data_IF_082749413941
#
_entry.id   IF_082749413941
#
_cell.length_a   1.000
_cell.length_b   1.000
_cell.length_c   1.000
_cell.angle_alpha   90.00
_cell.angle_beta   90.00
_cell.angle_gamma   90.00
#
_symmetry.space_group_name_H-M   'P 1'
#
loop_
_entity.id
_entity.type
_entity.pdbx_description
1 polymer ?
#
# COMPACT_ATOMS: atom_id res chain seq x y z
N UNK A 1 -4.04 4.72 2.76
CA UNK A 1 -4.55 5.96 2.46
C UNK A 1 -6.15 6.28 2.68
N UNK A 2 -6.07 7.76 3.06
CA UNK A 2 -7.73 7.79 3.20
C UNK A 2 -8.45 7.58 1.86
N UNK A 3 -9.46 6.26 1.73
CA UNK A 3 -10.10 6.35 0.56
C UNK A 3 -11.01 5.35 1.33
N UNK A 4 -12.35 5.19 0.69
CA UNK A 4 -13.46 4.81 1.02
C UNK A 4 -13.32 3.61 -0.83
N UNK A 5 -13.84 2.20 -0.03
CA UNK A 5 -13.87 0.80 -1.21
C UNK A 5 -15.15 1.62 -2.47
N UNK A 6 -14.64 1.75 -3.80
CA UNK A 6 -15.95 1.77 -4.78
C UNK A 6 -15.85 0.78 -5.54
N UNK A 7 -15.31 -0.84 -5.18
CA UNK A 7 -15.22 -2.08 -5.69
C UNK A 7 -16.04 -2.50 -5.93
N UNK A 8 -17.48 -2.73 -5.49
CA UNK A 8 -18.54 -3.12 -5.18
C UNK A 8 -19.10 -2.56 -6.54
N UNK A 9 -19.22 -1.21 -6.59
CA UNK A 9 -20.22 -0.63 -7.29
C UNK A 9 -19.29 -0.41 -8.81
N UNK A 10 -18.10 -0.56 -9.29
CA UNK A 10 -17.47 -1.05 -10.11
C UNK A 10 -17.63 -2.76 -10.61
N UNK A 11 -17.61 -3.23 -9.87
CA UNK A 11 -17.93 -4.74 -10.50
C UNK A 11 -19.05 -5.00 -11.29
N UNK A 12 -20.66 -4.11 -10.38
CA UNK A 12 -21.99 -4.36 -10.96
C UNK A 12 -21.54 -3.28 -12.08
N UNK A 13 -21.09 -2.01 -12.27
CA UNK A 13 -20.83 -1.39 -13.54
C UNK A 13 -20.19 -1.88 -14.90
N UNK A 14 -19.11 -2.82 -14.31
CA UNK A 14 -18.37 -3.70 -15.54
C UNK A 14 -19.42 -4.50 -15.96
N UNK A 15 -20.37 -5.52 -15.31
CA UNK A 15 -20.75 -6.29 -15.69
C UNK A 15 -22.10 -6.30 -16.43
N UNK A 16 -22.71 -4.89 -16.42
CA UNK A 16 -24.02 -4.12 -16.91
C UNK A 16 -23.58 -3.23 -18.65
N UNK A 17 -24.34 -4.75 -19.27
CA UNK A 17 -24.66 -3.74 -20.62
C UNK A 17 -25.15 -2.32 -21.03
N UNK A 18 -25.95 -2.03 -19.85
CA UNK A 18 -26.87 -0.77 -20.47
C UNK A 18 -26.17 0.09 -19.72
N UNK A 19 -25.46 0.46 -18.71
CA UNK A 19 -24.77 1.53 -18.32
C UNK A 19 -23.28 2.16 -18.11
N UNK A 20 -22.48 0.58 -18.69
CA UNK A 20 -21.01 0.20 -19.22
C UNK A 20 -20.77 -0.70 -19.98
N UNK A 21 -19.22 -1.12 -20.21
CA UNK A 21 -18.85 -1.59 -21.36
C UNK A 21 -19.56 -3.35 -21.27
N UNK A 22 -20.23 -4.07 -20.34
CA UNK A 22 -20.95 -5.42 -20.22
C UNK A 22 -20.09 -6.20 -20.38
N UNK A 23 -18.85 -6.83 -19.70
CA UNK A 23 -18.04 -7.81 -19.35
C UNK A 23 -18.22 -8.70 -18.89
N UNK A 24 -18.14 -9.82 -19.47
CA UNK A 24 -18.62 -11.22 -19.11
C UNK A 24 -17.51 -11.51 -17.26
N UNK A 25 -18.52 -11.66 -16.28
CA UNK A 25 -17.63 -11.74 -14.80
C UNK A 25 -16.32 -12.38 -14.87
N UNK A 26 -16.39 -13.21 -16.23
CA UNK A 26 -14.67 -14.15 -15.96
C UNK A 26 -14.14 -13.29 -16.78
N UNK A 27 -13.57 -12.49 -17.57
CA UNK A 27 -12.78 -11.14 -18.08
C UNK A 27 -12.86 -10.35 -16.55
N UNK A 28 -13.83 -9.87 -15.73
CA UNK A 28 -13.40 -9.39 -14.90
C UNK A 28 -12.26 -9.61 -13.90
N UNK A 29 -12.61 -11.41 -13.95
CA UNK A 29 -11.49 -12.67 -12.92
C UNK A 29 -10.23 -12.10 -13.10
N UNK A 30 -9.87 -12.07 -14.88
CA UNK A 30 -8.84 -12.19 -15.80
C UNK A 30 -8.32 -10.95 -15.62
N UNK A 31 -9.02 -9.74 -14.91
CA UNK A 31 -8.25 -8.37 -14.76
C UNK A 31 -7.86 -8.25 -13.54
N UNK A 32 -8.62 -8.45 -12.83
CA UNK A 32 -7.65 -8.85 -11.32
C UNK A 32 -7.01 -9.31 -11.08
N UNK A 33 -6.93 -10.67 -12.22
CA UNK A 33 -5.55 -12.15 -12.02
C UNK A 33 -4.16 -11.17 -12.62
N UNK A 34 -4.44 -10.67 -13.87
CA UNK A 34 -3.46 -9.47 -14.53
C UNK A 34 -3.27 -8.00 -13.42
N UNK A 35 -3.72 -7.69 -12.83
CA UNK A 35 -3.95 -6.87 -11.07
C UNK A 35 -2.80 -7.58 -10.45
N UNK A 36 -2.86 -8.68 -10.24
CA UNK A 36 -2.08 -9.55 -9.12
C UNK A 36 -0.42 -9.44 -9.76
N UNK A 37 -0.21 -9.89 -11.07
CA UNK A 37 0.98 -9.94 -11.45
C UNK A 37 1.32 -8.77 -11.35
N UNK A 38 0.63 -7.02 -11.30
CA UNK A 38 0.96 -5.85 -11.80
C UNK A 38 1.66 -5.65 -10.59
N UNK A 39 1.03 -6.17 -8.88
CA UNK A 39 1.46 -6.13 -7.78
C UNK A 39 3.16 -6.74 -7.53
N UNK A 40 2.70 -8.22 -8.30
CA UNK A 40 4.33 -8.66 -8.29
C UNK A 40 5.38 -8.01 -9.10
N UNK A 41 5.49 -7.25 -9.79
CA UNK A 41 5.96 -6.06 -10.32
C UNK A 41 6.21 -5.03 -9.94
N UNK A 42 4.93 -4.55 -9.27
CA UNK A 42 5.72 -3.31 -8.08
C UNK A 42 6.58 -3.71 -6.84
N UNK A 43 6.80 -4.61 -6.15
CA UNK A 43 7.18 -5.14 -5.41
C UNK A 43 8.81 -5.19 -6.08
N UNK A 44 9.15 -5.91 -7.74
CA UNK A 44 10.42 -5.65 -7.84
C UNK A 44 10.89 -4.34 -8.11
N UNK A 45 9.98 -3.18 -8.48
CA UNK A 45 10.60 -1.91 -9.31
C UNK A 45 11.02 -1.27 -7.88
N UNK A 46 9.97 -1.38 -6.80
CA UNK A 46 10.64 -1.24 -5.21
C UNK A 46 11.87 -1.49 -4.73
N UNK A 47 12.20 -2.99 -4.89
CA UNK A 47 13.45 -3.42 -4.47
C UNK A 47 14.29 -2.75 -5.45
N UNK A 48 14.40 -2.68 -6.48
CA UNK A 48 15.15 -2.57 -7.70
C UNK A 48 16.18 -1.03 -7.77
N UNK A 49 15.32 -0.29 -7.64
CA UNK A 49 15.15 1.36 -7.85
C UNK A 49 14.41 2.06 -7.20
N UNK A 50 13.58 1.27 -5.87
CA UNK A 50 13.39 2.53 -4.86
C UNK A 50 13.66 2.56 -3.65
N UNK A 51 14.36 1.61 -3.60
CA UNK A 51 15.21 1.08 -2.34
C UNK A 51 16.24 1.86 -1.67
N UNK A 52 16.72 2.83 -1.98
CA UNK A 52 17.45 3.84 -2.01
C UNK A 52 17.65 5.35 -2.04
N UNK A 53 16.11 5.57 -2.86
CA UNK A 53 15.86 6.98 -2.52
C UNK A 53 15.27 7.41 -1.14
N UNK A 54 15.51 8.73 -0.28
CA UNK A 54 14.78 9.27 0.73
C UNK A 54 12.99 8.94 0.72
N UNK A 55 12.42 8.18 1.77
CA UNK A 55 11.47 7.69 2.03
C UNK A 55 10.51 8.91 2.29
N UNK A 56 10.40 10.06 2.10
CA UNK A 56 9.96 11.37 1.72
C UNK A 56 9.50 11.52 0.53
N UNK A 57 10.22 11.08 -0.51
CA UNK A 57 10.29 12.04 -1.41
C UNK A 57 9.69 10.41 -2.39
N UNK A 58 9.91 9.61 -1.58
CA UNK A 58 9.01 8.20 -2.59
C UNK A 58 7.27 8.39 -2.21
N UNK A 59 7.32 8.67 -0.88
CA UNK A 59 5.98 8.36 -0.66
C UNK A 59 5.10 9.81 -1.52
N UNK A 60 5.80 10.95 -1.61
CA UNK A 60 5.26 12.20 -2.43
C UNK A 60 5.19 11.39 -3.71
N UNK A 61 6.40 11.06 -4.29
CA UNK A 61 6.02 10.77 -5.50
C UNK A 61 4.82 9.61 -6.19
N UNK A 62 4.73 8.80 -5.27
CA UNK A 62 3.66 7.33 -5.35
C UNK A 62 2.58 7.87 -5.21
N UNK A 63 2.40 8.98 -3.79
CA UNK A 63 1.11 9.38 -3.48
C UNK A 63 0.70 10.46 -4.69
N UNK A 64 1.54 11.15 -5.31
CA UNK A 64 1.18 11.45 -6.51
C UNK A 64 0.65 10.72 -7.81
N UNK A 65 1.60 9.88 -8.04
CA UNK A 65 1.13 9.19 -9.03
C UNK A 65 -0.65 7.99 -9.16
N UNK A 66 -0.11 8.12 -7.76
CA UNK A 66 -1.88 7.72 -7.39
C UNK A 66 -3.01 8.39 -7.41
N UNK A 67 -2.48 10.06 -7.10
CA UNK A 67 -3.90 10.79 -7.21
C UNK A 67 -4.13 10.77 -9.04
N UNK A 68 -2.76 11.21 -10.01
CA UNK A 68 -3.16 10.93 -11.28
C UNK A 68 -3.79 9.92 -11.71
N UNK A 69 -3.43 8.56 -11.37
CA UNK A 69 -4.04 7.16 -11.57
C UNK A 69 -5.70 7.13 -11.26
N UNK A 70 -5.63 7.89 -9.95
CA UNK A 70 -7.48 8.09 -10.03
C UNK A 70 -8.29 9.19 -10.26
N UNK A 71 -7.48 9.89 -11.44
CA UNK A 71 -8.59 10.99 -12.52
C UNK A 71 -8.18 10.23 -13.65
N UNK A 72 -7.39 9.23 -13.69
CA UNK A 72 -7.79 8.30 -15.07
C UNK A 72 -9.16 7.40 -14.75
N UNK A 73 -9.13 7.12 -13.21
CA UNK A 73 -10.32 6.06 -13.02
C UNK A 73 -11.78 6.93 -12.80
N UNK A 74 -11.76 8.15 -13.26
CA UNK A 74 -12.87 9.19 -13.29
C UNK A 74 -12.78 9.42 -15.01
N UNK A 75 -12.07 9.87 -15.83
CA UNK A 75 -12.09 9.48 -17.44
C UNK A 75 -12.33 8.04 -17.77
N UNK A 76 -12.17 7.25 -17.22
CA UNK A 76 -12.94 5.53 -17.72
C UNK A 76 -14.25 5.58 -17.67
N UNK A 77 -15.04 6.06 -16.09
CA UNK A 77 -16.21 6.40 -15.84
C UNK A 77 -16.93 6.97 -16.57
N UNK A 78 -16.57 7.90 -17.12
CA UNK A 78 -16.79 9.15 -17.95
C UNK A 78 -17.20 8.57 -19.47
N UNK A 79 -16.09 8.07 -19.52
CA UNK A 79 -16.53 6.89 -20.88
C UNK A 79 -15.84 7.56 -22.08
N UNK A 80 -14.78 8.74 -21.79
CA UNK A 80 -14.45 9.50 -22.60
C UNK A 80 -13.18 8.71 -23.32
N UNK A 81 -12.81 7.69 -23.12
CA UNK A 81 -11.76 6.59 -23.62
C UNK A 81 -12.07 6.34 -24.62
N UNK A 82 -13.49 6.27 -25.39
CA UNK A 82 -14.18 6.19 -26.81
C UNK A 82 -13.95 7.45 -27.19
N UNK A 83 -13.78 8.61 -26.96
CA UNK A 83 -13.77 9.90 -28.13
C UNK A 83 -11.89 9.33 -28.38
N UNK A 84 -11.33 9.15 -27.95
CA UNK A 84 -9.83 8.74 -27.82
C UNK A 84 -9.88 7.78 -28.96
N UNK A 85 -10.77 7.07 -29.21
CA UNK A 85 -10.55 5.52 -29.70
C UNK A 85 -9.43 4.32 -29.08
N UNK A 86 -9.58 4.46 -28.15
CA UNK A 86 -9.08 3.21 -27.27
C UNK A 86 -10.23 2.25 -26.84
N UNK A 87 -9.67 0.87 -26.98
CA UNK A 87 -10.91 -0.10 -26.80
C UNK A 87 -10.94 -0.27 -25.10
N UNK A 88 -11.95 -0.10 -24.26
CA UNK A 88 -12.65 -0.28 -23.06
C UNK A 88 -11.49 -1.25 -22.39
N UNK A 89 -11.74 -2.50 -23.01
CA UNK A 89 -11.06 -3.89 -22.78
C UNK A 89 -9.55 -3.79 -22.12
N UNK A 90 -8.94 -2.94 -23.14
CA UNK A 90 -7.23 -2.99 -22.96
C UNK A 90 -7.12 -1.89 -21.76
N UNK A 91 -7.77 -0.43 -21.97
CA UNK A 91 -8.11 0.83 -20.83
C UNK A 91 -8.03 -0.04 -19.99
N UNK A 92 -8.92 -0.84 -19.33
CA UNK A 92 -9.22 -1.50 -18.32
C UNK A 92 -7.96 -2.08 -17.39
N UNK A 93 -7.52 -2.99 -18.29
CA UNK A 93 -6.49 -4.05 -17.99
C UNK A 93 -5.24 -3.32 -17.69
N UNK A 94 -4.95 -2.32 -18.53
CA UNK A 94 -3.97 -1.65 -18.29
C UNK A 94 -3.84 -0.76 -16.71
N UNK A 95 -5.04 0.02 -16.82
CA UNK A 95 -5.42 0.90 -15.43
C UNK A 95 -5.38 -0.07 -14.19
N UNK A 96 -5.84 -1.07 -13.92
CA UNK A 96 -6.15 -2.16 -12.54
C UNK A 96 -4.76 -2.21 -12.89
N UNK A 97 -3.86 -2.53 -13.76
CA UNK A 97 -2.55 -3.39 -13.38
C UNK A 97 -1.62 -2.33 -12.44
N UNK A 98 -1.77 -0.94 -13.32
CA UNK A 98 -1.30 0.16 -12.74
C UNK A 98 -1.59 0.55 -11.37
N UNK A 99 -2.49 0.65 -11.23
CA UNK A 99 -3.37 0.70 -9.50
C UNK A 99 -2.98 -0.05 -8.95
N UNK A 100 -2.63 -1.41 -9.57
CA UNK A 100 -2.16 -2.50 -8.57
C UNK A 100 -0.86 -2.20 -8.49
N UNK A 101 0.44 -2.22 -9.37
CA UNK A 101 1.11 -1.48 -8.72
C UNK A 101 1.88 -0.45 -8.28
N UNK A 102 1.04 0.52 -8.16
CA UNK A 102 1.43 2.01 -7.64
C UNK A 102 0.90 1.30 -5.97
N UNK A 103 -0.39 0.78 -5.60
CA UNK A 103 -0.67 0.25 -4.74
C UNK A 103 0.49 -0.44 -3.44
N UNK A 104 1.08 -1.44 -4.05
CA UNK A 104 1.94 -2.07 -3.82
C UNK A 104 3.22 -1.19 -3.43
N UNK A 105 3.41 -0.62 -4.56
CA UNK A 105 4.87 0.21 -4.11
C UNK A 105 5.18 0.85 -2.84
N UNK A 106 3.71 1.81 -3.07
CA UNK A 106 3.36 2.53 -2.05
C UNK A 106 3.63 1.77 -0.23
N UNK A 107 2.88 0.44 -0.16
CA UNK A 107 2.60 -0.29 0.79
C UNK A 107 3.90 -0.87 1.37
N UNK A 108 5.02 -1.26 0.35
CA UNK A 108 6.52 -1.61 0.59
C UNK A 108 6.61 -0.74 2.09
N UNK A 109 8.00 0.70 1.54
CA UNK A 109 8.48 1.43 2.39
C UNK A 109 7.47 1.46 3.48
N UNK A 110 6.63 1.47 4.21
CA UNK A 110 5.54 1.47 5.01
C UNK A 110 6.41 -0.12 6.28
N UNK A 111 6.44 -0.95 5.43
CA UNK A 111 6.74 -2.44 5.64
C UNK A 111 7.66 -2.68 6.26
N UNK A 112 8.69 -2.02 5.66
CA UNK A 112 10.35 -1.59 5.57
C UNK A 112 10.27 -0.78 6.81
N UNK A 113 9.41 0.75 6.65
CA UNK A 113 10.01 1.17 7.93
C UNK A 113 9.34 0.62 9.39
N UNK A 114 8.79 0.08 9.23
CA UNK A 114 8.13 -0.57 10.31
C UNK A 114 9.14 -1.98 11.23
N UNK A 115 9.57 -2.67 10.33
CA UNK A 115 10.60 -3.63 10.81
C UNK A 115 11.76 -2.80 11.18
N UNK A 116 11.98 -1.80 10.75
CA UNK A 116 13.29 -1.40 11.26
C UNK A 116 12.85 -0.45 12.72
N UNK A 117 11.69 -0.21 12.91
CA UNK A 117 11.33 0.20 14.44
C UNK A 117 10.94 -0.41 15.31
N UNK A 118 10.89 -1.88 14.68
CA UNK A 118 10.94 -2.94 15.68
C UNK A 118 11.98 -3.06 16.34
N UNK A 119 11.72 -3.40 17.96
CA UNK A 119 13.30 -3.63 18.99
C UNK A 119 13.05 -4.79 18.78
N UNK A 120 14.08 -5.52 19.07
CA UNK A 120 14.45 -6.63 19.03
C UNK A 120 13.95 -7.75 20.01
N UNK A 121 12.95 -8.84 19.67
CA UNK A 121 12.70 -9.69 20.50
C UNK A 121 10.98 -9.47 20.49
N UNK A 122 10.84 -8.10 19.95
CA UNK A 122 9.02 -7.78 19.70
C UNK A 122 8.48 -7.84 18.06
N UNK A 123 9.37 -7.74 17.39
CA UNK A 123 9.34 -7.86 15.95
C UNK A 123 7.89 -8.26 15.62
N UNK A 124 7.64 -9.74 15.80
CA UNK A 124 6.36 -10.27 15.62
C UNK A 124 4.70 -10.06 15.94
N UNK A 125 5.06 -9.50 17.30
CA UNK A 125 3.89 -8.41 18.11
C UNK A 125 3.78 -7.35 17.23
N UNK A 126 4.96 -6.30 17.20
CA UNK A 126 4.42 -5.12 16.21
C UNK A 126 4.37 -4.88 15.03
N UNK A 127 4.74 -6.15 14.22
CA UNK A 127 4.11 -6.76 12.86
C UNK A 127 2.74 -6.83 12.34
N UNK A 128 2.37 -7.93 14.07
CA UNK A 128 0.67 -7.96 13.78
C UNK A 128 0.13 -7.15 13.91
N UNK A 129 0.58 -6.22 15.45
CA UNK A 129 -0.31 -4.38 15.38
C UNK A 129 -0.79 -3.84 13.53
N UNK A 130 0.59 -4.04 13.14
CA UNK A 130 0.14 -3.30 11.91
C UNK A 130 -0.72 -3.75 10.97
N UNK A 131 -0.38 -5.52 11.16
CA UNK A 131 -1.22 -6.07 10.03
C UNK A 131 -3.29 -5.78 10.40
N UNK A 132 -3.22 -5.93 11.63
CA UNK A 132 -4.39 -5.53 12.08
C UNK A 132 -4.93 -3.75 12.06
N UNK A 133 -3.99 -2.91 11.90
CA UNK A 133 -4.41 -1.84 11.61
C UNK A 133 -5.03 -1.45 10.12
N UNK A 134 -3.72 -2.56 9.45
CA UNK A 134 -4.21 -2.49 8.04
C UNK A 134 -5.07 -3.15 7.92
N UNK A 135 -5.80 -4.02 7.75
CA UNK A 135 -7.33 -4.63 7.04
C UNK A 135 -8.39 -3.86 8.32
N UNK A 136 -7.90 -3.41 9.36
CA UNK A 136 -9.16 -2.74 10.09
C UNK A 136 -9.18 -1.44 9.45
N UNK A 137 -8.87 -0.77 8.53
CA UNK A 137 -8.60 0.39 7.56
C UNK A 137 -9.31 -0.09 6.20
N UNK A 138 -8.90 -1.51 6.19
CA UNK A 138 -9.68 -2.07 4.75
C UNK A 138 -11.15 -2.63 4.97
N UNK A 139 -11.22 -2.65 6.22
CA UNK A 139 -12.59 -3.32 6.70
C UNK A 139 -13.60 -2.15 6.69
N UNK A 140 -13.24 -1.23 7.04
CA UNK A 140 -14.15 0.23 7.42
C UNK A 140 -13.74 0.51 5.96
N UNK A 141 -13.02 0.89 5.15
CA UNK A 141 -12.85 1.81 3.85
C UNK A 141 -14.18 0.86 2.97
N UNK A 142 -14.60 -0.24 2.99
CA UNK A 142 -15.30 -0.97 2.41
C UNK A 142 -17.06 -0.69 3.24
N UNK A 143 -16.99 -1.01 4.65
CA UNK A 143 -18.01 -0.30 5.17
C UNK A 143 -18.90 0.96 4.56
N UNK A 144 -17.60 1.95 4.67
CA UNK A 144 -17.87 3.48 4.31
C UNK A 144 -18.61 3.60 3.12
N UNK A 145 -17.59 2.75 2.35
CA UNK A 145 -18.14 2.79 0.70
C UNK A 145 -19.22 2.08 -0.12
N UNK A 146 -19.61 1.07 0.77
CA UNK A 146 -20.85 0.53 0.73
C UNK A 146 -22.57 1.75 1.24
N UNK A 147 -21.96 2.23 2.45
CA UNK A 147 -22.71 2.94 3.10
C UNK A 147 -23.00 4.83 2.38
N UNK A 148 -21.71 5.01 1.42
CA UNK A 148 -21.76 6.02 0.62
C UNK A 148 -22.04 5.69 -0.31
N UNK A 149 -22.25 4.68 -1.28
CA UNK A 149 -23.14 3.97 -2.37
C UNK A 149 -24.85 4.15 -2.08
N UNK A 150 -24.69 3.91 -0.87
CA UNK A 150 -26.05 3.52 -0.37
C UNK A 150 -26.99 4.67 -0.42
N UNK A 151 -26.25 6.21 -0.02
CA UNK A 151 -26.24 7.26 0.49
C UNK A 151 -26.56 7.80 -1.19
N UNK A 152 -26.03 7.73 -1.83
CA UNK A 152 -26.05 8.04 -3.55
C UNK A 152 -27.26 7.30 -4.65
N UNK A 153 -28.05 6.76 -3.85
CA UNK A 153 -29.00 5.86 -4.30
C UNK A 153 -28.29 5.26 -5.85
N UNK A 154 -27.29 4.68 -5.90
CA UNK A 154 -26.28 3.91 -6.65
C UNK A 154 -26.70 2.45 -6.37
N UNK A 155 -27.91 1.59 -6.98
CA UNK A 155 -28.49 0.48 -6.92
C UNK A 155 -27.97 0.06 -8.29
N UNK A 156 -28.20 -1.24 -8.79
CA UNK A 156 -28.05 -2.37 -9.38
C UNK A 156 -28.24 -1.62 -10.30
N UNK A 157 -29.37 -1.04 -11.12
CA UNK A 157 -30.27 -0.45 -11.75
C UNK A 157 -29.72 1.25 -12.15
N UNK A 158 -28.89 2.11 -11.48
CA UNK A 158 -29.03 3.19 -11.92
C UNK A 158 -27.66 3.15 -11.28
N UNK A 159 -26.66 3.80 -12.48
CA UNK A 159 -25.43 4.35 -12.21
C UNK A 159 -25.23 5.67 -12.62
N UNK A 160 -26.25 6.52 -12.71
CA UNK A 160 -25.90 7.79 -12.86
C UNK A 160 -25.00 8.65 -12.22
N UNK A 161 -24.60 8.71 -10.70
CA UNK A 161 -24.58 8.95 -9.57
C UNK A 161 -22.68 8.23 -9.10
N UNK A 162 -22.61 7.62 -10.28
CA UNK A 162 -20.79 6.28 -9.56
C UNK A 162 -20.11 7.46 -9.68
N UNK A 163 -20.03 8.83 -11.16
CA UNK A 163 -18.59 9.56 -11.14
C UNK A 163 -18.46 10.59 -9.99
N UNK A 164 -20.03 10.75 -9.21
CA UNK A 164 -19.55 11.43 -7.88
C UNK A 164 -19.08 10.93 -6.84
N UNK A 165 -19.40 9.23 -6.81
CA UNK A 165 -18.47 8.72 -5.54
C UNK A 165 -16.87 8.06 -6.06
N UNK A 166 -16.74 8.30 -7.56
CA UNK A 166 -15.70 8.41 -7.81
C UNK A 166 -14.79 9.61 -7.72
N UNK A 167 -15.74 10.65 -7.56
CA UNK A 167 -15.32 12.23 -7.23
C UNK A 167 -14.57 12.57 -5.68
N UNK A 168 -15.69 11.76 -5.19
CA UNK A 168 -15.36 12.08 -3.50
C UNK A 168 -14.04 11.31 -3.20
N UNK A 169 -14.22 10.17 -4.31
CA UNK A 169 -13.26 9.33 -3.75
C UNK A 169 -11.78 10.20 -4.10
N UNK A 170 -11.49 10.89 -5.37
CA UNK A 170 -10.43 11.66 -5.72
C UNK A 170 -10.32 12.97 -4.67
N UNK A 171 -11.22 13.22 -4.12
CA UNK A 171 -10.89 14.29 -3.35
C UNK A 171 -10.35 14.07 -2.29
N UNK A 172 -10.91 12.78 -1.75
CA UNK A 172 -9.75 12.24 -0.66
C UNK A 172 -8.63 11.84 -0.88
N UNK A 173 -8.24 11.46 -1.87
CA UNK A 173 -6.69 11.26 -2.43
C UNK A 173 -6.41 12.11 -2.68
N UNK A 174 -6.66 13.52 -3.16
CA UNK A 174 -5.85 15.03 -2.79
C UNK A 174 -6.13 15.01 -1.30
N UNK A 175 -7.14 15.11 -0.53
CA UNK A 175 -6.42 15.27 0.87
C UNK A 175 -5.34 14.54 1.37
N UNK A 176 -5.44 13.46 1.05
CA UNK A 176 -3.76 12.40 1.61
C UNK A 176 -2.94 13.15 1.16
N UNK A 177 -2.64 14.14 0.09
CA UNK A 177 -1.12 14.42 -0.42
C UNK A 177 -1.26 15.56 0.04
N UNK A 178 -2.39 16.71 1.09
CA UNK A 178 -2.23 17.40 1.80
C UNK A 178 -1.42 17.01 3.26
N UNK A 179 -2.22 15.98 3.55
CA UNK A 179 -1.27 15.34 4.79
C UNK A 179 0.11 14.90 4.72
N UNK A 180 0.80 14.84 3.61
CA UNK A 180 1.90 14.17 3.64
C UNK A 180 2.84 15.65 3.57
N UNK A 181 2.43 16.77 3.56
CA UNK A 181 2.95 17.72 3.99
C UNK A 181 3.45 17.93 5.26
N UNK A 182 2.30 17.13 6.35
CA UNK A 182 2.74 17.38 7.66
C UNK A 182 3.66 16.24 7.93
N UNK A 183 4.09 15.45 7.15
CA UNK A 183 5.17 14.74 7.22
C UNK A 183 6.32 14.52 7.46
N UNK A 184 7.23 14.46 8.69
CA UNK A 184 8.65 15.85 8.70
C UNK A 184 9.65 14.89 7.78
N UNK A 185 10.30 15.89 7.21
CA UNK A 185 11.69 15.52 6.70
C UNK A 185 12.56 14.75 7.52
N UNK A 186 12.27 13.33 7.53
CA UNK A 186 13.34 12.13 7.97
C UNK A 186 13.89 11.41 7.13
N UNK A 187 15.32 12.05 7.10
CA UNK A 187 15.74 11.18 5.95
C UNK A 187 16.30 10.01 6.34
N UNK A 188 15.69 9.03 5.60
CA UNK A 188 15.74 7.52 6.36
C UNK A 188 17.34 6.78 7.07
N UNK A 189 18.05 7.86 6.52
CA UNK A 189 19.38 7.52 7.61
C UNK A 189 19.63 8.37 8.87
N UNK A 190 18.50 9.47 8.98
CA UNK A 190 18.84 10.15 10.35
C UNK A 190 18.17 9.32 11.58
N UNK A 191 17.65 8.37 11.44
CA UNK A 191 16.90 7.75 12.14
C UNK A 191 18.12 5.94 12.64
N UNK A 192 19.54 6.39 12.03
CA UNK A 192 20.53 5.23 11.80
C UNK A 192 21.34 5.63 12.98
N UNK A 193 21.15 6.68 13.73
CA UNK A 193 22.16 7.10 15.19
C UNK A 193 21.33 7.44 15.82
N UNK A 194 21.50 7.12 17.05
CA UNK A 194 21.30 8.13 18.12
C UNK A 194 23.09 8.96 18.67
N UNK A 195 22.60 10.42 18.59
CA UNK A 195 24.01 10.38 19.32
C UNK A 195 24.14 9.92 20.35
N UNK A 196 25.10 8.99 20.68
CA UNK A 196 25.64 8.48 21.88
C UNK A 196 26.80 9.19 22.17
N UNK A 197 26.53 10.51 22.75
CA UNK A 197 28.20 10.99 23.89
C UNK A 197 28.76 9.62 24.69
N UNK A 198 29.42 9.23 24.45
CA UNK A 198 30.32 8.11 25.10
C UNK A 198 30.69 7.16 24.77
N UNK A 199 31.94 6.90 23.84
CA UNK A 199 32.51 5.88 22.86
C UNK A 199 33.64 5.52 24.15
N UNK A 200 33.26 4.88 25.50
CA UNK A 200 34.42 4.41 26.32
C UNK A 200 34.18 3.13 26.96
N UNK A 201 32.72 2.85 27.08
CA UNK A 201 32.67 1.94 28.29
C UNK A 201 31.60 0.75 27.70
N UNK A 202 31.48 0.30 26.83
CA UNK A 202 30.94 -0.88 26.79
C UNK A 202 31.90 -1.56 25.79
N UNK A 203 33.11 -1.73 25.66
CA UNK A 203 34.03 -2.42 25.12
C UNK A 203 34.28 -3.63 26.33
N UNK A 204 34.55 -2.79 27.71
CA UNK A 204 35.38 -3.75 28.45
C UNK A 204 34.36 -5.12 29.00
N UNK A 205 32.39 -4.22 28.97
CA UNK A 205 31.48 -5.86 29.39
C UNK A 205 31.26 -6.85 28.84
N UNK A 206 31.75 -6.05 27.23
CA UNK A 206 30.88 -7.47 26.07
C UNK A 206 32.25 -8.53 26.32
N UNK A 207 33.47 -7.90 26.44
CA UNK A 207 34.74 -8.90 26.81
C UNK A 207 34.47 -10.04 27.67
N UNK A 208 33.75 -9.45 28.57
CA UNK A 208 34.13 -10.29 30.25
C UNK A 208 32.44 -11.89 30.05
N UNK A 209 32.03 -10.91 29.47
CA UNK A 209 30.93 -11.25 28.92
C UNK A 209 30.61 -12.48 27.97
N UNK A 210 31.67 -13.33 26.94
CA UNK A 210 31.50 -13.92 26.18
C UNK A 210 33.18 -15.07 26.50
N UNK A 211 33.91 -14.07 27.47
CA UNK A 211 34.92 -15.22 28.34
C UNK A 211 33.97 -16.17 29.06
N UNK A 212 33.09 -15.81 29.82
CA UNK A 212 32.14 -16.32 30.80
C UNK A 212 31.74 -17.21 30.00
N UNK A 213 31.04 -16.85 28.82
CA UNK A 213 29.98 -17.93 28.40
C UNK A 213 31.26 -19.02 27.95
N UNK A 214 31.75 -18.77 26.91
CA UNK A 214 33.08 -19.45 26.55
C UNK A 214 34.15 -20.51 27.50
N UNK A 215 33.93 -20.21 28.61
CA UNK A 215 34.17 -21.02 29.84
C UNK A 215 33.34 -21.72 30.19
N UNK A 216 32.15 -21.65 30.78
CA UNK A 216 31.01 -21.98 30.91
C UNK A 216 30.59 -23.82 29.99
N UNK A 217 30.77 -23.54 28.63
CA UNK A 217 30.46 -24.16 27.63
C UNK A 217 31.66 -25.46 27.61
N UNK A 218 32.99 -25.40 28.12
CA UNK A 218 34.13 -25.90 28.07
C UNK A 218 34.17 -26.78 29.45
N UNK A 219 33.42 -26.40 30.62
CA UNK A 219 33.01 -27.08 31.63
C UNK A 219 31.98 -28.22 32.03
N UNK A 220 31.18 -28.10 31.10
CA UNK A 220 30.03 -28.94 30.54
C UNK A 220 30.53 -29.61 29.77
N UNK A 221 31.44 -29.66 29.05
CA UNK A 221 31.78 -30.49 28.03
C UNK A 221 33.23 -31.28 28.68
N UNK A 222 33.36 -31.37 29.91
CA UNK A 222 34.48 -32.33 30.92
C UNK A 222 33.75 -33.19 31.77
N UNK A 223 32.45 -32.19 32.06
CA UNK A 223 31.48 -33.19 33.50
C UNK A 223 30.97 -34.64 32.18
N UNK A 224 31.12 -35.21 30.52
CA UNK A 224 30.15 -35.61 30.46
C UNK A 224 31.24 -36.77 29.76
N UNK A 225 32.30 -37.05 30.37
CA UNK A 225 33.53 -37.91 30.08
C UNK A 225 33.98 -38.54 31.23
#
# INVERSE_FOLDING_TARGET
ALSFSTQEGYFYWYTNPQAGPGFSQEFVGMIYAIGAVGAIVGVLIYQRFLKDFPFRSILLYIQLLYGISGMLDLVFVLRWNLTVGIPDSFFVIMEESVVHIISKVRWMPMIVLSTRLCPLGIEGTFFALLLCIDTLGWFSAKMIGGVVLHLLHISRTDFTNLWLAVLIRNCLRIGTLALIFLVPNATQYDVLVPPHPSTKSDHEMISEGEELALQLVSLNEKVQI
#
